data_IF_305365523122
#
_entry.id   IF_305365523122
#
_cell.length_a   1.000
_cell.length_b   1.000
_cell.length_c   1.000
_cell.angle_alpha   90.00
_cell.angle_beta   90.00
_cell.angle_gamma   90.00
#
_symmetry.space_group_name_H-M   'P 1'
#
loop_
_entity.id
_entity.type
_entity.pdbx_description
1 polymer ?
#
# COMPACT_ATOMS: atom_id res chain seq x y z
N UNK A 1 6.09 25.70 23.87
CA UNK A 1 5.66 24.46 25.21
C UNK A 1 6.19 24.73 26.63
N UNK A 2 7.61 24.95 26.52
CA UNK A 2 8.60 24.85 27.40
C UNK A 2 8.48 25.63 28.47
N UNK A 3 7.81 27.51 27.78
CA UNK A 3 7.65 27.95 28.63
C UNK A 3 6.60 28.17 29.32
N UNK A 4 5.53 27.51 29.13
CA UNK A 4 3.92 27.31 29.70
C UNK A 4 3.65 26.22 30.48
N UNK A 5 4.86 24.89 30.10
CA UNK A 5 4.67 23.84 31.09
C UNK A 5 5.94 23.63 31.38
N UNK A 6 5.91 23.73 32.93
CA UNK A 6 7.96 24.28 33.52
C UNK A 6 8.45 22.86 33.74
N UNK A 7 7.09 21.76 34.37
CA UNK A 7 7.71 20.21 34.64
C UNK A 7 7.03 19.45 33.48
N UNK A 8 6.95 17.92 33.65
CA UNK A 8 6.76 16.70 33.21
C UNK A 8 5.22 16.78 33.71
N UNK A 9 4.94 16.85 34.79
CA UNK A 9 3.81 17.00 35.89
C UNK A 9 2.65 18.11 35.16
N UNK A 10 3.15 19.14 34.73
CA UNK A 10 2.23 19.86 34.45
C UNK A 10 1.64 20.08 33.18
N UNK A 11 2.21 19.11 32.69
CA UNK A 11 2.27 18.68 30.89
C UNK A 11 0.91 17.90 31.47
N UNK A 12 1.01 16.47 31.99
CA UNK A 12 0.78 15.50 31.69
C UNK A 12 -0.77 15.68 32.55
N UNK A 13 -1.25 16.76 33.33
CA UNK A 13 -2.58 16.96 33.58
C UNK A 13 -2.85 17.96 33.02
N UNK A 14 -2.45 18.65 32.18
CA UNK A 14 -2.83 19.79 31.05
C UNK A 14 -4.14 19.37 30.11
N UNK A 15 -4.91 20.04 29.64
CA UNK A 15 -6.81 19.94 28.91
C UNK A 15 -5.95 20.64 27.66
N UNK A 16 -6.65 20.12 26.82
CA UNK A 16 -7.16 21.04 25.51
C UNK A 16 -6.67 22.14 25.38
N UNK A 17 -8.18 23.03 25.99
CA UNK A 17 -8.37 23.78 26.45
C UNK A 17 -6.83 25.13 27.06
N UNK A 18 -5.96 24.18 28.07
CA UNK A 18 -4.73 24.83 28.36
C UNK A 18 -3.72 24.33 27.17
N UNK A 19 -3.57 23.75 26.27
CA UNK A 19 -2.59 23.73 25.14
C UNK A 19 -3.04 24.83 24.24
N UNK A 20 -4.16 24.73 23.66
CA UNK A 20 -4.86 25.58 23.06
C UNK A 20 -5.60 26.78 23.54
N UNK A 21 -4.92 27.88 23.86
CA UNK A 21 -6.23 28.67 24.47
C UNK A 21 -6.94 29.98 23.40
N UNK A 22 -7.51 30.54 23.84
CA UNK A 22 -8.09 31.72 22.95
C UNK A 22 -8.72 31.33 21.35
N UNK A 23 -9.67 30.14 21.34
CA UNK A 23 -9.86 29.43 20.54
C UNK A 23 -8.85 29.46 18.83
N UNK A 24 -7.89 29.46 19.31
CA UNK A 24 -6.62 28.35 18.81
C UNK A 24 -7.13 27.61 17.54
N UNK A 25 -7.42 26.40 17.89
CA UNK A 25 -8.14 25.24 17.34
C UNK A 25 -9.11 25.45 16.69
N UNK A 26 -10.19 26.78 16.33
CA UNK A 26 -11.52 27.30 15.90
C UNK A 26 -10.79 27.51 14.49
N UNK A 27 -9.25 28.08 14.82
CA UNK A 27 -8.74 29.27 13.34
C UNK A 27 -7.85 27.91 12.97
N UNK A 28 -7.35 27.06 13.61
CA UNK A 28 -6.92 25.46 12.71
C UNK A 28 -7.76 24.90 11.38
N UNK A 29 -6.70 24.69 10.43
CA UNK A 29 -7.37 23.57 9.61
C UNK A 29 -7.75 22.45 9.82
N UNK A 30 -9.28 21.65 10.24
CA UNK A 30 -9.42 20.90 10.77
C UNK A 30 -9.29 20.01 9.16
N UNK A 31 -8.41 18.66 8.98
CA UNK A 31 -9.09 17.62 8.31
C UNK A 31 -9.79 16.60 8.77
N UNK A 32 -10.25 15.64 7.97
CA UNK A 32 -10.60 14.51 8.13
C UNK A 32 -10.47 13.36 7.45
N UNK A 33 -10.47 12.09 7.92
CA UNK A 33 -10.01 11.23 7.03
C UNK A 33 -11.07 10.56 6.96
N UNK A 34 -11.77 9.78 6.21
CA UNK A 34 -13.12 9.22 6.33
C UNK A 34 -13.12 7.35 5.28
N UNK A 35 -11.40 7.11 4.85
CA UNK A 35 -11.65 6.11 4.39
C UNK A 35 -9.83 6.32 4.47
N UNK A 36 -9.87 4.61 4.63
CA UNK A 36 -8.51 4.30 5.57
C UNK A 36 -8.52 3.21 4.43
N UNK A 37 -8.94 2.39 3.87
CA UNK A 37 -8.81 0.93 3.23
C UNK A 37 -8.42 1.14 2.15
N UNK A 38 -6.98 0.28 1.41
CA UNK A 38 -7.05 0.21 0.09
C UNK A 38 -8.15 -0.57 -0.83
N UNK A 39 -8.64 0.53 -1.67
CA UNK A 39 -9.39 0.70 -2.72
C UNK A 39 -9.54 0.90 -4.21
N UNK A 40 -9.89 -0.29 -4.79
CA UNK A 40 -9.92 0.03 -6.40
C UNK A 40 -11.01 1.09 -6.83
N UNK A 41 -10.76 1.66 -7.68
CA UNK A 41 -11.77 2.24 -8.45
C UNK A 41 -12.31 2.21 -10.16
N UNK A 42 -13.20 1.19 -10.26
CA UNK A 42 -13.39 0.97 -11.58
C UNK A 42 -14.42 1.48 -12.24
N UNK A 43 -13.57 1.87 -13.53
CA UNK A 43 -14.53 2.93 -14.48
C UNK A 43 -15.75 1.87 -15.22
N UNK A 44 -17.16 2.84 -14.80
CA UNK A 44 -18.29 1.94 -15.16
C UNK A 44 -19.22 3.33 -16.43
N UNK A 45 -18.69 3.62 -17.34
CA UNK A 45 -18.65 4.86 -18.16
C UNK A 45 -18.25 5.74 -17.62
N UNK A 46 -18.93 7.29 -17.22
CA UNK A 46 -18.62 8.32 -16.58
C UNK A 46 -18.22 8.11 -15.49
N UNK A 47 -18.48 7.13 -14.36
CA UNK A 47 -18.34 7.17 -12.81
C UNK A 47 -16.96 6.06 -12.71
N UNK A 48 -16.81 6.46 -11.88
CA UNK A 48 -16.05 5.32 -11.20
C UNK A 48 -16.84 4.69 -9.54
N UNK A 49 -16.55 3.27 -9.35
CA UNK A 49 -17.19 2.62 -8.26
C UNK A 49 -16.28 1.86 -7.34
N UNK A 50 -16.24 2.32 -6.44
CA UNK A 50 -15.20 1.99 -5.20
C UNK A 50 -15.54 0.60 -4.82
N UNK A 51 -14.60 -0.03 -5.08
CA UNK A 51 -14.19 -1.42 -4.40
C UNK A 51 -13.08 -1.75 -3.49
N UNK A 52 -13.92 -2.60 -2.45
CA UNK A 52 -12.69 -2.59 -1.29
C UNK A 52 -11.75 -3.87 -1.88
N UNK A 53 -10.67 -3.71 -1.73
CA UNK A 53 -9.56 -4.95 -1.92
C UNK A 53 -9.76 -5.54 -0.68
N UNK A 54 -9.70 -6.82 -0.51
CA UNK A 54 -9.14 -8.28 0.90
C UNK A 54 -8.15 -7.44 1.55
N UNK A 55 -8.30 -8.42 2.77
CA UNK A 55 -7.48 -7.73 4.04
C UNK A 55 -6.00 -7.55 3.81
N UNK A 56 -5.64 -8.59 2.95
CA UNK A 56 -3.97 -8.78 2.53
C UNK A 56 -3.71 -7.36 1.55
N UNK A 57 -4.38 -6.95 1.08
CA UNK A 57 -4.12 -5.39 0.03
C UNK A 57 -3.83 -4.61 1.25
N UNK A 58 -4.16 -5.12 2.74
CA UNK A 58 -4.46 -3.37 3.77
C UNK A 58 -3.27 -4.16 4.67
N UNK A 59 -2.19 -5.38 4.25
CA UNK A 59 -1.26 -5.49 4.96
C UNK A 59 0.06 -4.23 5.71
N UNK A 60 -0.17 -3.95 4.04
CA UNK A 60 1.26 -2.69 4.54
C UNK A 60 0.87 -1.61 3.09
N UNK A 61 1.96 -0.73 3.16
CA UNK A 61 1.60 0.53 2.46
C UNK A 61 2.14 -0.41 0.72
N UNK A 62 0.86 0.17 -0.29
CA UNK A 62 0.94 0.42 -1.97
C UNK A 62 1.65 1.41 -2.03
N UNK A 63 2.64 0.92 -2.74
CA UNK A 63 3.61 2.30 -3.30
C UNK A 63 3.59 1.86 -4.97
N UNK A 64 3.32 0.79 -5.29
CA UNK A 64 3.66 0.30 -6.78
C UNK A 64 2.25 -0.56 -7.14
N UNK A 65 1.89 -1.14 -8.52
CA UNK A 65 0.68 -1.68 -8.90
C UNK A 65 1.46 -2.28 -10.36
N UNK A 66 1.26 -3.58 -10.15
CA UNK A 66 1.17 -3.62 -12.04
C UNK A 66 -0.05 -4.59 -11.96
N UNK A 67 -0.30 -4.67 -13.29
CA UNK A 67 -2.01 -4.94 -14.18
C UNK A 67 -1.10 -5.71 -14.98
N UNK A 68 -1.93 -7.13 -15.19
CA UNK A 68 -1.64 -7.77 -16.26
C UNK A 68 -2.37 -9.02 -15.77
N UNK A 69 -2.80 -9.71 -17.25
CA UNK A 69 -3.46 -11.19 -16.79
C UNK A 69 -2.10 -12.42 -16.56
N UNK A 70 -1.54 -12.62 -15.28
CA UNK A 70 -0.43 -13.17 -14.71
C UNK A 70 -1.12 -14.53 -15.01
N UNK A 71 -2.53 -15.23 -15.13
CA UNK A 71 -2.88 -16.45 -15.34
C UNK A 71 -3.54 -17.20 -16.76
N UNK A 72 -3.23 -16.16 -17.32
CA UNK A 72 -4.03 -15.73 -19.01
C UNK A 72 -5.33 -16.72 -18.44
N UNK A 73 -6.16 -16.25 -17.38
CA UNK A 73 -8.16 -15.98 -18.22
C UNK A 73 -8.53 -15.35 -18.80
N UNK A 74 -7.87 -14.04 -19.32
CA UNK A 74 -8.44 -13.33 -19.96
C UNK A 74 -8.94 -12.21 -19.31
N UNK A 75 -9.27 -12.00 -17.34
CA UNK A 75 -9.12 -11.04 -16.63
C UNK A 75 -7.84 -10.13 -16.28
N UNK A 76 -7.83 -9.06 -15.86
CA UNK A 76 -6.74 -7.94 -15.04
C UNK A 76 -6.61 -9.04 -13.68
N UNK A 77 -5.45 -9.26 -13.05
CA UNK A 77 -4.66 -9.22 -11.86
C UNK A 77 -4.04 -8.30 -11.78
N UNK A 78 -3.59 -7.96 -10.27
CA UNK A 78 -3.52 -7.01 -9.55
C UNK A 78 -1.98 -7.63 -9.15
N UNK A 79 -0.46 -7.22 -8.80
CA UNK A 79 0.65 -7.23 -8.15
C UNK A 79 0.45 -6.63 -7.03
N UNK A 80 0.26 -5.65 -6.08
CA UNK A 80 0.41 -4.76 -4.88
C UNK A 80 1.66 -5.18 -4.51
N UNK A 81 2.64 -4.04 -4.78
CA UNK A 81 3.93 -3.85 -3.90
C UNK A 81 4.03 -2.61 -3.04
N UNK A 82 5.08 -2.72 -1.77
CA UNK A 82 5.50 -1.47 -1.80
C UNK A 82 6.78 -1.69 -0.46
N UNK A 83 5.69 -1.30 1.03
CA UNK A 83 6.02 -1.20 2.48
C UNK A 83 7.11 0.39 2.54
N UNK A 84 7.40 0.64 3.84
CA UNK A 84 7.87 1.38 3.79
C UNK A 84 8.51 1.28 5.13
N UNK A 85 9.77 0.97 5.74
CA UNK A 85 10.81 0.97 6.66
C UNK A 85 11.23 2.08 7.16
N UNK A 86 11.23 2.89 6.54
CA UNK A 86 12.08 3.78 6.66
C UNK A 86 11.09 4.93 7.49
N UNK A 87 10.41 4.44 8.62
CA UNK A 87 9.76 4.93 9.39
C UNK A 87 9.60 5.81 10.30
N UNK A 88 9.19 6.89 11.15
CA UNK A 88 9.51 7.59 12.58
C UNK A 88 9.23 5.83 13.59
N UNK A 89 9.92 5.77 14.23
CA UNK A 89 10.30 5.13 15.07
C UNK A 89 9.29 4.53 16.51
N UNK A 90 8.26 5.42 16.42
CA UNK A 90 6.78 5.35 16.70
C UNK A 90 5.70 4.73 16.36
N UNK A 91 5.92 4.94 15.02
CA UNK A 91 5.12 3.87 13.78
C UNK A 91 5.98 2.89 13.65
N UNK A 92 6.75 2.35 13.64
CA UNK A 92 7.36 1.22 13.44
C UNK A 92 7.67 1.50 11.24
N UNK A 93 8.22 -0.40 11.39
CA UNK A 93 7.96 -0.60 10.01
C UNK A 93 7.09 -1.12 9.29
N UNK A 94 6.20 -0.90 8.34
CA UNK A 94 5.28 -0.98 7.49
C UNK A 94 6.05 -2.04 6.14
N UNK A 95 6.22 -3.23 6.50
CA UNK A 95 7.12 -4.06 5.55
C UNK A 95 6.52 -5.52 5.67
N UNK A 96 4.93 -5.93 5.95
CA UNK A 96 4.32 -6.87 5.52
C UNK A 96 3.22 -7.54 4.20
N UNK A 97 4.14 -6.66 2.91
CA UNK A 97 4.13 -6.87 1.30
C UNK A 97 5.27 -7.72 1.00
N UNK A 98 5.24 -8.64 0.70
CA UNK A 98 5.77 -9.90 0.43
C UNK A 98 5.26 -9.79 -1.45
N UNK A 99 4.88 -8.72 -1.98
CA UNK A 99 4.18 -9.17 -3.27
C UNK A 99 2.76 -9.68 -3.27
N UNK A 100 1.96 -8.48 -3.20
CA UNK A 100 0.50 -9.44 -2.67
C UNK A 100 0.12 -9.41 -4.14
N UNK A 101 -0.35 -10.51 -4.91
CA UNK A 101 -1.12 -11.10 -6.23
C UNK A 101 -2.87 -11.37 -5.66
N UNK A 102 -3.22 -10.72 -6.33
CA UNK A 102 -4.86 -10.29 -6.18
C UNK A 102 -5.44 -10.69 -8.23
N UNK A 103 -6.09 -12.00 -7.72
CA UNK A 103 -6.70 -12.34 -8.91
C UNK A 103 -8.01 -11.78 -9.74
N UNK A 104 -8.15 -10.73 -10.87
CA UNK A 104 -9.40 -11.09 -11.03
C UNK A 104 -10.55 -11.53 -11.40
N UNK A 105 -12.22 -10.88 -11.49
CA UNK A 105 -13.14 -11.98 -11.69
C UNK A 105 -13.48 -11.61 -13.14
N UNK A 106 -12.53 -10.73 -13.93
CA UNK A 106 -13.68 -10.11 -14.63
C UNK A 106 -14.98 -8.70 -14.49
N UNK A 107 -15.41 -8.87 -12.97
CA UNK A 107 -16.52 -8.33 -12.92
C UNK A 107 -15.87 -7.42 -11.94
N UNK A 108 -14.62 -6.69 -11.65
CA UNK A 108 -13.95 -6.07 -10.79
C UNK A 108 -13.89 -6.49 -9.27
N UNK A 109 -14.16 -7.83 -8.87
CA UNK A 109 -13.71 -8.43 -8.13
C UNK A 109 -12.30 -9.12 -7.76
N UNK A 110 -11.87 -8.59 -6.85
CA UNK A 110 -10.23 -9.37 -6.85
C UNK A 110 -10.19 -10.58 -5.31
N UNK A 111 -9.60 -11.43 -5.76
CA UNK A 111 -9.36 -12.43 -4.49
C UNK A 111 -7.73 -12.65 -4.63
N UNK A 112 -7.30 -12.51 -3.20
CA UNK A 112 -6.23 -12.54 -3.03
C UNK A 112 -5.31 -14.38 -3.28
N UNK A 113 -4.53 -14.20 -4.24
CA UNK A 113 -3.71 -15.46 -4.24
C UNK A 113 -2.46 -15.39 -3.48
N UNK A 114 -2.35 -16.72 -2.36
CA UNK A 114 -1.32 -17.34 -1.43
C UNK A 114 0.31 -17.06 -2.13
N UNK A 115 0.56 -16.18 -0.62
CA UNK A 115 2.31 -16.41 -1.53
C UNK A 115 2.61 -18.02 -1.76
N UNK A 116 2.44 -18.71 -1.37
CA UNK A 116 2.97 -20.68 -1.78
C UNK A 116 2.28 -20.73 -3.24
N UNK A 117 1.31 -20.24 -3.32
CA UNK A 117 0.88 -20.71 -5.10
C UNK A 117 1.31 -19.29 -6.20
N UNK A 118 1.13 -18.35 -5.32
CA UNK A 118 2.31 -17.31 -6.18
C UNK A 118 3.60 -16.90 -6.74
N UNK A 119 4.35 -17.71 -5.91
CA UNK A 119 5.37 -17.84 -5.91
C UNK A 119 6.21 -16.40 -5.35
N UNK A 120 5.52 -15.25 -4.76
CA UNK A 120 5.99 -13.96 -5.17
C UNK A 120 6.85 -13.87 -3.34
N UNK A 121 7.87 -13.30 -3.52
CA UNK A 121 8.55 -13.04 -2.29
C UNK A 121 9.67 -12.04 -1.93
N UNK A 122 9.17 -10.71 -2.20
CA UNK A 122 9.34 -9.69 -2.81
C UNK A 122 9.68 -8.82 -1.43
N UNK A 123 11.09 -8.56 -1.25
CA UNK A 123 11.64 -7.89 -0.25
C UNK A 123 11.86 -6.83 -0.47
N UNK A 124 11.79 -5.49 0.92
CA UNK A 124 12.08 -4.58 0.93
C UNK A 124 11.27 -3.05 0.31
N UNK A 125 11.73 -2.06 0.37
CA UNK A 125 10.72 -1.41 0.00
C UNK A 125 10.54 -1.03 -1.14
N UNK A 126 10.22 -1.51 -1.87
CA UNK A 126 9.73 -1.20 -3.78
C UNK A 126 9.66 0.65 -3.63
N UNK A 127 10.21 0.64 -4.79
CA UNK A 127 10.75 1.87 -5.72
C UNK A 127 10.74 1.78 -6.99
N UNK A 128 10.60 1.15 -7.40
CA UNK A 128 10.24 0.74 -9.08
C UNK A 128 9.85 -0.73 -9.10
N UNK A 129 8.80 -1.05 -9.84
CA UNK A 129 8.64 -2.31 -10.63
C UNK A 129 7.56 -2.22 -12.05
N UNK A 130 8.41 -3.00 -13.21
CA UNK A 130 7.85 -3.01 -14.25
C UNK A 130 7.68 -4.45 -15.25
N UNK A 131 6.94 -5.05 -15.78
CA UNK A 131 6.69 -6.16 -16.67
C UNK A 131 7.74 -6.02 -17.74
N UNK A 132 8.89 -6.77 -18.50
CA UNK A 132 9.74 -7.11 -19.22
C UNK A 132 9.30 -8.56 -20.42
N UNK A 133 9.51 -7.90 -21.68
CA UNK A 133 9.48 -9.54 -22.42
C UNK A 133 11.23 -9.34 -23.03
N UNK A 134 11.59 -10.28 -22.41
CA UNK A 134 12.78 -11.17 -23.10
C UNK A 134 12.49 -12.11 -23.84
N UNK A 135 12.74 -11.68 -25.32
CA UNK A 135 12.97 -13.05 -26.39
C UNK A 135 11.39 -13.59 -26.09
N UNK A 136 10.14 -13.14 -25.94
CA UNK A 136 9.01 -13.71 -25.83
C UNK A 136 8.44 -14.24 -24.35
N UNK A 137 9.41 -14.12 -23.56
CA UNK A 137 9.15 -14.26 -22.36
C UNK A 137 8.80 -12.64 -21.16
N UNK A 138 7.87 -13.07 -20.44
CA UNK A 138 7.60 -11.79 -19.61
C UNK A 138 8.52 -12.25 -18.30
N UNK A 139 9.10 -10.81 -17.65
CA UNK A 139 9.75 -11.38 -16.23
C UNK A 139 8.98 -10.15 -15.65
N UNK A 140 9.19 -10.13 -14.36
CA UNK A 140 8.29 -9.11 -13.57
C UNK A 140 9.68 -8.64 -12.53
N UNK A 141 10.39 -7.22 -12.70
CA UNK A 141 11.23 -6.91 -12.38
C UNK A 141 11.20 -5.72 -11.77
N UNK A 142 11.67 -5.60 -10.42
CA UNK A 142 11.08 -5.35 -9.16
C UNK A 142 12.99 -4.25 -8.08
N UNK A 143 12.90 -2.98 -8.05
CA UNK A 143 13.64 -2.61 -7.65
C UNK A 143 13.14 -1.73 -6.23
N UNK A 144 13.85 -2.32 -5.09
CA UNK A 144 13.52 -2.05 -4.16
C UNK A 144 14.79 -1.31 -2.79
N UNK A 145 14.73 -0.71 -2.57
CA UNK A 145 15.64 0.21 -1.34
C UNK A 145 16.52 -0.67 -0.74
N UNK A 146 18.23 -0.82 -0.79
CA UNK A 146 18.96 -1.14 -0.37
C UNK A 146 18.87 -2.95 -0.66
N UNK A 147 18.02 -3.24 -1.82
CA UNK A 147 18.21 -4.70 -2.09
C UNK A 147 18.98 -4.99 -3.62
N UNK A 148 19.18 -6.07 -4.19
CA UNK A 148 19.81 -6.09 -5.16
C UNK A 148 18.32 -6.52 -6.19
N UNK A 149 18.11 -5.85 -7.82
CA UNK A 149 17.27 -6.51 -8.24
C UNK A 149 17.02 -8.01 -8.19
N UNK A 150 15.17 -7.55 -7.80
CA UNK A 150 14.24 -9.00 -8.04
C UNK A 150 13.76 -9.48 -8.86
N UNK A 151 14.24 -10.66 -9.75
CA UNK A 151 13.72 -10.95 -11.31
C UNK A 151 12.51 -12.15 -10.77
N UNK A 152 11.12 -12.20 -11.54
CA UNK A 152 10.36 -13.34 -11.22
C UNK A 152 10.04 -14.09 -12.28
N UNK A 153 10.10 -14.43 -13.27
CA UNK A 153 9.63 -15.24 -14.43
C UNK A 153 8.28 -15.21 -14.33
N UNK A 154 7.47 -15.13 -15.07
CA UNK A 154 5.46 -14.87 -15.28
C UNK A 154 5.66 -16.40 -15.63
N UNK A 155 4.31 -16.98 -15.44
CA UNK A 155 3.87 -18.03 -15.68
C UNK A 155 3.59 -18.16 -17.77
N UNK A 156 3.76 -19.14 -18.37
CA UNK A 156 3.47 -18.72 -19.47
C UNK A 156 2.36 -20.05 -19.33
N UNK A 157 1.57 -20.57 -19.52
CA UNK A 157 1.01 -21.66 -20.03
C UNK A 157 0.90 -21.58 -21.24
N UNK A 158 1.15 -22.71 -21.81
CA UNK A 158 0.74 -23.03 -23.78
C UNK A 158 -0.24 -23.73 -23.66
#
# INVERSE_FOLDING_TARGET
>A
MRKRFTSYKDYSTATMQDIFPNGELQQSKRLQVSETNSVCYLRTGNKFIKQLLPAEAQFSMITKIICDDFDHDGYKDLVLMGNHSDNRLKIGSIDANYGCLLKGDGRGGFSYLPQSVSGLNVAGDVKAAELMKIMGQSYLMIGAADHSLQVYKTRQDK
#
